data_IF_578872143956
#
_entry.id   IF_578872143956
#
_cell.length_a   1.000
_cell.length_b   1.000
_cell.length_c   1.000
_cell.angle_alpha   90.00
_cell.angle_beta   90.00
_cell.angle_gamma   90.00
#
_symmetry.space_group_name_H-M   'P 1'
#
loop_
_entity.id
_entity.type
_entity.pdbx_description
1 polymer ?
#
# COMPACT_ATOMS: atom_id res chain seq x y z
N UNK A 1 63.18 0.26 36.73
CA UNK A 1 61.45 0.90 36.52
C UNK A 1 60.51 0.29 36.91
N UNK A 2 59.85 0.53 37.29
CA UNK A 2 58.94 -0.38 38.37
C UNK A 2 57.77 -1.35 37.33
N UNK A 3 57.91 -2.73 37.32
CA UNK A 3 56.65 -4.05 36.56
C UNK A 3 55.02 -3.93 37.36
N UNK A 4 54.22 -4.14 36.92
CA UNK A 4 53.33 -4.83 37.36
C UNK A 4 51.90 -4.06 36.81
N UNK A 5 50.97 -4.74 36.39
CA UNK A 5 50.18 -5.80 36.90
C UNK A 5 48.88 -5.86 36.22
N UNK A 6 49.16 -7.65 35.57
CA UNK A 6 48.19 -8.34 34.97
C UNK A 6 46.44 -8.89 35.70
N UNK A 7 45.41 -8.75 35.57
CA UNK A 7 44.42 -9.30 35.94
C UNK A 7 43.17 -9.29 34.82
N UNK A 8 42.41 -10.05 34.16
CA UNK A 8 41.86 -11.00 34.63
C UNK A 8 40.27 -11.37 34.90
N UNK A 9 39.75 -11.86 33.64
CA UNK A 9 38.55 -12.23 33.83
C UNK A 9 37.01 -11.66 34.17
N UNK A 10 35.85 -11.72 33.04
CA UNK A 10 34.67 -12.49 34.08
C UNK A 10 34.12 -13.17 32.57
N UNK A 11 33.75 -14.38 33.07
CA UNK A 11 33.50 -15.40 32.15
C UNK A 11 31.79 -15.61 32.97
N UNK A 12 30.83 -14.87 31.81
CA UNK A 12 29.38 -14.63 32.32
C UNK A 12 28.28 -15.61 30.73
N UNK A 13 28.29 -17.01 31.52
CA UNK A 13 27.86 -18.31 31.29
C UNK A 13 26.64 -17.77 31.83
N UNK A 14 25.30 -17.20 31.36
CA UNK A 14 24.06 -17.42 31.91
C UNK A 14 23.04 -18.42 31.29
N UNK A 15 23.55 -20.22 31.94
CA UNK A 15 22.44 -21.05 31.36
C UNK A 15 21.19 -20.52 32.10
N UNK A 16 20.00 -20.22 32.00
CA UNK A 16 18.84 -20.45 32.47
C UNK A 16 18.00 -21.49 32.01
N UNK A 17 17.51 -22.62 32.69
CA UNK A 17 16.74 -23.90 32.56
C UNK A 17 15.31 -23.53 32.40
N UNK A 18 15.11 -24.59 31.21
CA UNK A 18 13.80 -25.84 31.37
C UNK A 18 12.81 -25.27 32.70
N UNK A 19 11.52 -24.89 32.31
CA UNK A 19 10.65 -26.08 32.16
C UNK A 19 9.15 -25.57 32.27
N UNK A 20 8.19 -26.40 31.60
CA UNK A 20 6.56 -26.13 31.79
C UNK A 20 6.46 -24.96 31.82
N UNK A 21 4.97 -24.97 31.41
CA UNK A 21 3.60 -25.23 31.40
C UNK A 21 3.16 -26.01 29.86
N UNK A 22 2.99 -26.95 29.32
CA UNK A 22 1.52 -26.75 28.34
C UNK A 22 0.24 -27.07 29.09
N UNK A 23 -0.14 -25.99 29.48
CA UNK A 23 -1.90 -26.15 29.66
C UNK A 23 -2.75 -25.65 28.89
N UNK A 24 -3.36 -26.64 28.21
CA UNK A 24 -4.53 -26.70 26.98
C UNK A 24 -5.57 -25.86 27.90
N UNK A 25 -5.79 -24.48 27.86
CA UNK A 25 -6.99 -23.66 27.94
C UNK A 25 -7.69 -24.29 26.20
N UNK A 26 -8.47 -25.20 25.65
CA UNK A 26 -9.60 -24.97 24.67
C UNK A 26 -10.60 -23.68 25.39
N UNK A 27 -9.86 -23.05 25.35
CA UNK A 27 -11.17 -21.56 24.51
C UNK A 27 -11.64 -22.51 23.71
N UNK A 28 -12.66 -22.91 23.31
CA UNK A 28 -13.42 -22.76 22.02
C UNK A 28 -14.09 -21.52 21.90
N UNK A 29 -12.99 -20.27 20.98
CA UNK A 29 -13.25 -19.34 20.87
C UNK A 29 -14.11 -20.13 19.31
N UNK A 30 -15.71 -19.53 19.21
CA UNK A 30 -16.75 -19.87 18.32
C UNK A 30 -16.71 -17.99 18.09
N UNK A 31 -15.75 -17.66 17.94
CA UNK A 31 -15.77 -16.46 17.00
C UNK A 31 -16.57 -16.84 15.92
N UNK A 32 -17.84 -15.84 15.84
CA UNK A 32 -18.84 -16.24 14.94
C UNK A 32 -17.91 -14.79 13.93
N UNK A 33 -17.64 -15.94 12.56
CA UNK A 33 -16.56 -15.17 11.64
C UNK A 33 -17.46 -14.25 10.94
N UNK A 34 -17.95 -13.61 11.40
CA UNK A 34 -19.03 -12.67 10.84
C UNK A 34 -17.99 -12.26 9.45
N UNK A 35 -18.61 -12.69 8.53
CA UNK A 35 -18.41 -12.91 7.28
C UNK A 35 -18.34 -11.81 6.50
N UNK A 36 -17.60 -10.61 6.46
CA UNK A 36 -17.83 -8.96 6.37
C UNK A 36 -17.90 -9.78 4.62
N UNK A 37 -18.66 -9.05 3.71
CA UNK A 37 -19.26 -9.42 2.74
C UNK A 37 -17.97 -8.77 1.60
N UNK A 38 -17.31 -9.30 0.57
CA UNK A 38 -16.62 -9.03 -0.45
C UNK A 38 -17.08 -7.60 -0.74
N UNK A 39 -15.93 -6.72 -0.82
CA UNK A 39 -16.07 -5.21 -1.10
C UNK A 39 -15.75 -5.71 -3.05
N UNK A 40 -17.00 -4.71 -3.06
CA UNK A 40 -17.38 -4.25 -4.69
C UNK A 40 -17.38 -2.90 -4.94
N UNK A 41 -16.80 -2.68 -6.49
CA UNK A 41 -16.33 -1.47 -6.94
C UNK A 41 -17.38 -1.39 -7.96
N UNK A 42 -17.89 -0.15 -8.55
CA UNK A 42 -18.13 0.40 -9.66
C UNK A 42 -17.74 1.17 -10.56
N UNK A 43 -17.20 1.37 -11.83
CA UNK A 43 -16.53 2.48 -12.66
C UNK A 43 -18.04 3.44 -13.15
N UNK A 44 -18.00 4.47 -12.55
CA UNK A 44 -18.74 5.28 -13.25
C UNK A 44 -17.94 6.16 -14.19
N UNK A 45 -17.90 5.82 -15.98
CA UNK A 45 -17.09 6.89 -16.47
C UNK A 45 -18.48 8.55 -16.49
N UNK A 46 -17.38 9.31 -15.39
CA UNK A 46 -17.93 10.64 -15.76
C UNK A 46 -17.23 11.78 -16.93
N UNK A 47 -18.59 12.78 -17.32
CA UNK A 47 -18.01 13.79 -17.64
C UNK A 47 -16.37 14.53 -16.90
N UNK A 48 -15.63 14.75 -17.49
CA UNK A 48 -14.44 15.14 -16.63
C UNK A 48 -14.44 15.93 -15.56
N UNK A 49 -14.45 15.56 -14.49
CA UNK A 49 -14.82 15.75 -12.64
C UNK A 49 -13.82 16.91 -12.85
N UNK A 50 -14.19 18.82 -12.83
CA UNK A 50 -13.66 19.45 -12.86
C UNK A 50 -12.46 19.44 -11.86
N UNK A 51 -11.63 19.63 -11.89
CA UNK A 51 -10.94 19.29 -10.70
C UNK A 51 -10.57 19.81 -9.88
N UNK A 52 -11.02 19.42 -8.82
CA UNK A 52 -11.35 19.89 -7.71
C UNK A 52 -10.06 20.39 -7.25
N UNK A 53 -9.77 21.43 -6.57
CA UNK A 53 -9.10 22.46 -6.23
C UNK A 53 -7.76 21.66 -5.06
N UNK A 54 -7.40 21.09 -5.23
CA UNK A 54 -6.34 20.58 -3.82
C UNK A 54 -6.63 20.92 -2.89
N UNK A 55 -7.71 20.71 -1.88
CA UNK A 55 -8.08 21.35 -0.42
C UNK A 55 -6.56 21.05 0.07
N UNK A 56 -5.72 21.60 0.76
CA UNK A 56 -4.63 21.63 1.97
C UNK A 56 -5.58 20.97 2.98
N UNK A 57 -5.53 20.04 3.12
CA UNK A 57 -5.75 19.42 4.81
C UNK A 57 -5.15 18.96 5.53
N UNK A 58 -4.63 19.48 6.66
CA UNK A 58 -3.34 19.40 7.42
C UNK A 58 -3.24 18.57 8.45
N UNK A 59 -2.94 17.12 7.48
CA UNK A 59 -2.83 16.07 8.36
C UNK A 59 -0.94 16.03 7.40
N UNK A 60 -0.22 16.04 8.56
CA UNK A 60 1.50 16.41 7.57
C UNK A 60 1.73 15.38 6.41
N UNK A 61 3.04 16.02 5.72
CA UNK A 61 3.36 15.35 4.71
C UNK A 61 4.20 13.99 4.47
N UNK A 62 3.74 13.54 5.56
CA UNK A 62 4.68 12.15 5.96
C UNK A 62 3.87 10.25 4.89
N UNK A 63 2.46 10.83 5.72
CA UNK A 63 1.70 9.38 5.56
C UNK A 63 1.27 8.83 3.95
N UNK A 64 1.47 9.10 2.88
CA UNK A 64 0.76 9.26 1.87
C UNK A 64 1.96 8.48 1.55
N UNK A 65 1.41 6.83 0.77
CA UNK A 65 2.27 5.84 -0.14
C UNK A 65 1.78 5.85 -1.46
N UNK A 66 2.81 5.67 -2.24
CA UNK A 66 2.64 4.79 -3.64
C UNK A 66 2.23 2.80 -3.78
N UNK A 67 1.50 1.95 -3.86
CA UNK A 67 1.35 0.98 -4.56
C UNK A 67 1.64 0.55 -6.02
N UNK A 68 2.64 0.30 -6.58
CA UNK A 68 2.77 0.03 -7.70
C UNK A 68 3.00 -1.51 -8.30
N UNK A 69 1.35 -1.75 -8.71
CA UNK A 69 1.18 -2.94 -9.08
C UNK A 69 1.32 -3.13 -10.28
N UNK A 70 2.43 -4.34 -10.49
CA UNK A 70 3.29 -4.24 -12.16
C UNK A 70 3.93 -5.88 -12.27
N UNK A 71 4.77 -6.09 -13.03
CA UNK A 71 5.44 -6.85 -13.23
C UNK A 71 7.20 -6.52 -13.53
N UNK A 72 8.08 -7.38 -13.17
CA UNK A 72 9.52 -6.75 -13.19
C UNK A 72 9.80 -6.46 -14.77
N UNK A 73 8.96 -7.75 -15.29
CA UNK A 73 9.39 -8.10 -16.73
C UNK A 73 8.58 -7.00 -17.81
N UNK A 74 7.99 -6.03 -16.70
CA UNK A 74 7.14 -4.44 -18.13
C UNK A 74 8.66 -3.29 -17.90
N UNK A 75 8.40 -3.02 -19.16
CA UNK A 75 9.41 -1.88 -18.58
C UNK A 75 8.70 -1.06 -18.66
N UNK A 76 7.81 -0.75 -18.30
CA UNK A 76 6.85 0.94 -18.01
C UNK A 76 6.98 0.51 -16.16
N UNK A 77 6.59 -0.57 -15.89
CA UNK A 77 6.86 -0.70 -14.51
C UNK A 77 8.00 -0.67 -14.09
N UNK A 78 9.45 -0.72 -14.67
CA UNK A 78 10.40 -0.66 -14.29
C UNK A 78 10.89 1.13 -14.43
N UNK A 79 10.42 1.76 -15.39
CA UNK A 79 10.50 3.06 -15.05
C UNK A 79 10.02 3.77 -14.26
N UNK A 80 8.58 3.38 -13.67
CA UNK A 80 8.14 3.90 -12.62
C UNK A 80 8.73 3.51 -11.46
N UNK A 81 9.24 2.31 -11.09
CA UNK A 81 10.19 2.02 -9.63
C UNK A 81 11.01 2.91 -9.99
N UNK A 82 11.85 2.98 -10.81
CA UNK A 82 13.31 4.00 -11.13
C UNK A 82 12.92 5.60 -10.71
N UNK A 83 11.91 5.70 -11.54
CA UNK A 83 11.33 7.03 -11.31
C UNK A 83 10.70 7.75 -9.44
N UNK A 84 10.10 6.64 -8.96
CA UNK A 84 10.20 7.09 -7.72
C UNK A 84 11.15 6.61 -6.70
N UNK A 85 11.87 5.73 -6.94
CA UNK A 85 13.35 5.70 -5.97
C UNK A 85 14.29 6.63 -6.41
N UNK A 86 14.30 7.66 -7.23
CA UNK A 86 15.28 8.46 -7.69
C UNK A 86 14.37 9.88 -6.64
N UNK A 87 13.10 10.32 -7.18
CA UNK A 87 12.61 11.33 -6.79
C UNK A 87 11.46 11.39 -5.31
N UNK A 88 11.36 10.59 -4.96
CA UNK A 88 10.56 9.89 -3.73
C UNK A 88 11.05 8.76 -3.02
N UNK A 89 12.09 8.54 -2.34
CA UNK A 89 12.65 7.64 -1.43
C UNK A 89 11.72 7.13 -0.73
N UNK A 90 10.70 5.89 -0.83
CA UNK A 90 10.85 5.28 0.72
C UNK A 90 8.66 5.74 0.26
N UNK A 91 8.61 5.98 -0.35
CA UNK A 91 7.15 6.85 -0.96
C UNK A 91 6.34 5.72 -1.87
N UNK A 92 7.26 4.95 -2.40
CA UNK A 92 6.68 4.21 -3.48
C UNK A 92 7.07 2.67 -3.45
N UNK A 93 5.64 1.67 -3.40
CA UNK A 93 6.57 0.18 -3.11
C UNK A 93 5.72 -0.47 -4.15
N UNK A 94 6.77 -1.19 -4.93
CA UNK A 94 6.13 -2.54 -5.89
C UNK A 94 5.86 -3.43 -5.74
N UNK A 95 4.78 -3.69 -6.07
CA UNK A 95 3.87 -5.10 -5.85
C UNK A 95 4.28 -6.01 -7.08
N UNK A 96 4.83 -7.02 -6.88
CA UNK A 96 5.00 -8.20 -8.26
C UNK A 96 3.84 -8.72 -8.64
N UNK A 97 2.79 -8.68 -9.27
CA UNK A 97 2.00 -9.61 -9.67
C UNK A 97 1.79 -10.79 -10.57
N UNK A 98 2.73 -11.35 -10.54
CA UNK A 98 3.35 -12.59 -11.55
C UNK A 98 3.10 -13.23 -9.91
N UNK A 99 3.12 -12.97 -8.95
CA UNK A 99 3.38 -14.31 -7.77
C UNK A 99 1.85 -14.22 -7.34
N UNK A 100 1.11 -15.94 -7.78
CA UNK A 100 -0.42 -16.04 -7.88
C UNK A 100 -1.15 -16.00 -6.67
N UNK A 101 0.27 -16.42 -5.00
CA UNK A 101 -0.43 -16.64 -4.20
C UNK A 101 -0.47 -15.03 -3.22
N UNK A 102 -0.11 -14.01 -3.90
CA UNK A 102 -0.11 -13.14 -3.28
C UNK A 102 -1.33 -12.40 -3.12
N UNK A 103 -1.45 -11.02 -2.39
CA UNK A 103 -2.44 -9.88 -2.43
C UNK A 103 -2.06 -9.16 -3.59
N UNK A 104 -0.28 -8.91 -3.81
CA UNK A 104 -0.50 -8.15 -5.26
C UNK A 104 -1.41 -8.51 -5.93
N UNK A 105 -1.31 -9.85 -6.51
CA UNK A 105 -2.04 -10.61 -7.41
C UNK A 105 -4.02 -9.99 -6.80
N UNK A 106 -4.27 -10.38 -5.85
CA UNK A 106 -5.34 -10.66 -5.55
C UNK A 106 -5.79 -8.62 -5.95
N UNK A 107 -5.23 -7.88 -5.26
CA UNK A 107 -5.40 -6.17 -5.74
C UNK A 107 -5.89 -5.98 -6.62
N UNK A 108 -4.90 -6.60 -7.91
CA UNK A 108 -4.40 -6.46 -8.93
C UNK A 108 -5.88 -6.76 -9.88
N UNK A 109 -6.36 -8.28 -9.51
CA UNK A 109 -7.36 -9.08 -10.36
C UNK A 109 -8.64 -7.98 -9.89
N UNK A 110 -8.81 -7.36 -8.42
CA UNK A 110 -9.57 -6.65 -7.84
C UNK A 110 -10.16 -5.38 -8.61
N UNK A 111 -9.36 -4.86 -8.78
CA UNK A 111 -9.03 -3.95 -10.05
C UNK A 111 -9.92 -3.86 -11.28
N UNK A 112 -9.16 -5.18 -11.86
CA UNK A 112 -9.31 -5.48 -13.48
C UNK A 112 -10.64 -6.09 -13.07
N UNK A 113 -11.44 -7.17 -12.14
CA UNK A 113 -12.52 -7.33 -12.67
C UNK A 113 -13.71 -6.33 -12.22
N UNK A 114 -13.34 -5.39 -11.37
CA UNK A 114 -14.12 -4.04 -11.50
C UNK A 114 -14.05 -2.45 -12.48
N UNK A 115 -12.97 -2.86 -13.59
CA UNK A 115 -13.09 -2.55 -14.65
C UNK A 115 -12.14 -1.56 -14.52
N UNK A 116 -11.34 -1.10 -13.28
CA UNK A 116 -10.73 0.57 -13.31
C UNK A 116 -9.32 0.52 -13.97
N UNK A 117 -9.20 -1.24 -14.19
CA UNK A 117 -7.47 -0.94 -15.56
C UNK A 117 -7.67 -2.30 -15.93
N UNK A 118 -6.92 -1.98 -17.02
CA UNK A 118 -6.37 -3.71 -17.83
C UNK A 118 -4.84 -3.66 -18.10
N UNK A 119 -4.24 -2.89 -17.26
CA UNK A 119 -2.59 -2.90 -17.82
C UNK A 119 -2.20 -2.53 -16.21
N UNK A 120 -0.28 -2.77 -16.49
CA UNK A 120 0.13 -2.51 -15.73
C UNK A 120 1.17 -1.35 -16.46
N UNK A 121 1.88 -0.17 -15.35
CA UNK A 121 1.67 -0.21 -14.19
C UNK A 121 0.70 0.01 -13.89
N UNK A 122 -0.38 -0.07 -12.78
CA UNK A 122 -1.28 0.62 -12.02
C UNK A 122 -0.97 0.88 -10.75
N UNK A 123 -0.91 2.09 -10.21
CA UNK A 123 -0.25 2.52 -8.58
C UNK A 123 -1.86 3.30 -7.99
N UNK A 124 -2.07 2.87 -6.82
CA UNK A 124 -2.83 3.03 -5.81
C UNK A 124 -2.37 4.21 -4.86
N UNK A 125 -2.65 5.05 -4.75
CA UNK A 125 -2.49 6.21 -3.66
C UNK A 125 -3.12 5.92 -2.84
N UNK A 126 -2.61 5.55 -1.13
CA UNK A 126 -2.80 4.98 0.13
C UNK A 126 -2.93 6.40 1.34
N UNK A 127 -3.86 6.87 1.93
CA UNK A 127 -3.35 7.40 3.10
C UNK A 127 -3.58 6.36 4.17
N UNK A 128 -2.39 6.40 4.82
CA UNK A 128 -1.99 5.60 5.54
C UNK A 128 -2.93 5.54 7.05
N UNK A 129 -2.46 7.57 7.23
CA UNK A 129 -3.39 8.17 8.31
C UNK A 129 -4.69 8.05 8.92
N UNK A 130 -5.35 8.04 7.69
CA UNK A 130 -6.95 7.91 7.56
C UNK A 130 -7.25 6.66 6.68
N UNK A 131 -6.14 5.82 6.62
CA UNK A 131 -6.51 4.26 6.19
C UNK A 131 -7.63 4.24 4.99
N UNK A 132 -7.36 5.56 4.13
CA UNK A 132 -8.16 5.46 2.75
C UNK A 132 -7.23 5.27 1.24
N UNK A 133 -7.99 4.90 0.33
CA UNK A 133 -7.81 5.00 -1.28
C UNK A 133 -7.87 6.34 -1.57
N UNK A 134 -6.44 7.15 -1.79
CA UNK A 134 -7.24 8.42 -2.52
C UNK A 134 -7.21 8.68 -3.45
N UNK A 135 -6.44 7.42 -4.64
CA UNK A 135 -6.51 7.64 -5.68
C UNK A 135 -6.49 6.34 -7.00
N UNK A 136 -6.26 6.21 -8.12
CA UNK A 136 -6.05 5.20 -8.83
C UNK A 136 -4.98 6.34 -9.78
N UNK A 137 -4.04 5.55 -10.19
CA UNK A 137 -3.49 6.23 -11.35
C UNK A 137 -3.36 4.71 -12.69
N UNK A 138 -3.23 5.34 -13.69
CA UNK A 138 -3.22 4.04 -14.70
C UNK A 138 -2.27 4.50 -15.61
N UNK A 139 -0.81 4.02 -15.61
CA UNK A 139 0.01 3.73 -16.79
C UNK A 139 1.31 4.78 -16.05
N UNK A 140 2.09 4.98 -16.77
CA UNK A 140 3.62 6.00 -16.61
C UNK A 140 2.83 7.26 -16.45
N UNK A 141 3.29 8.14 -14.94
CA UNK A 141 3.10 9.35 -14.93
C UNK A 141 4.85 9.72 -14.19
N UNK A 142 5.37 10.38 -15.26
CA UNK A 142 6.68 10.94 -14.29
C UNK A 142 6.64 12.29 -13.93
N UNK A 143 5.79 12.94 -13.66
CA UNK A 143 5.69 14.57 -13.45
C UNK A 143 6.13 14.18 -11.71
N UNK A 144 6.75 15.39 -11.59
CA UNK A 144 7.41 14.91 -10.20
C UNK A 144 7.14 16.55 -9.58
N UNK A 145 6.10 17.04 -10.22
CA UNK A 145 5.68 18.48 -9.76
C UNK A 145 4.46 18.06 -9.09
N UNK A 146 3.46 16.58 -10.01
CA UNK A 146 2.08 16.50 -9.90
C UNK A 146 2.64 15.59 -8.20
N UNK A 147 3.32 14.51 -8.13
CA UNK A 147 3.56 13.53 -7.51
C UNK A 147 3.57 14.43 -6.14
N UNK A 148 4.47 15.67 -5.88
CA UNK A 148 4.69 16.16 -4.93
C UNK A 148 3.33 17.11 -4.20
N UNK A 149 2.38 17.40 -5.81
CA UNK A 149 1.14 18.09 -4.61
C UNK A 149 0.56 16.86 -3.91
N UNK A 150 0.58 15.54 -5.10
CA UNK A 150 -0.14 14.20 -4.63
C UNK A 150 0.39 13.92 -2.43
N UNK A 151 1.71 13.99 -2.50
CA UNK A 151 2.15 13.94 -1.63
C UNK A 151 1.32 14.80 -0.22
N UNK A 152 1.76 16.27 -0.81
CA UNK A 152 1.81 16.84 0.23
C UNK A 152 0.03 17.05 0.58
N UNK A 153 -1.17 17.18 -0.58
CA UNK A 153 -2.40 17.41 -0.77
C UNK A 153 -3.46 16.28 -0.78
N UNK A 154 -2.96 15.00 -1.35
CA UNK A 154 -3.69 14.11 -1.49
C UNK A 154 -4.13 14.15 -3.00
N UNK A 155 -5.08 13.32 -2.97
CA UNK A 155 -5.61 13.38 -4.57
C UNK A 155 -7.05 13.53 -4.78
N UNK A 156 -7.68 13.17 -3.82
CA UNK A 156 -9.09 12.92 -3.44
C UNK A 156 -9.27 14.61 -2.69
N UNK A 157 -10.76 15.54 -2.99
CA UNK A 157 -10.71 16.53 -1.97
C UNK A 157 -11.59 16.53 -1.33
N UNK A 158 -12.45 15.12 -0.71
CA UNK A 158 -12.88 15.28 0.34
C UNK A 158 -14.10 13.93 0.71
N UNK A 159 -14.80 13.55 -0.30
CA UNK A 159 -15.17 12.03 -0.59
C UNK A 159 -14.95 10.52 -0.12
N UNK A 160 -14.64 10.05 1.09
CA UNK A 160 -14.04 9.01 1.30
C UNK A 160 -15.38 7.50 0.61
N UNK A 161 -16.21 7.80 -0.22
CA UNK A 161 -16.34 7.14 -0.97
C UNK A 161 -16.28 6.87 -2.19
N UNK A 162 -16.02 7.81 -2.76
CA UNK A 162 -15.67 7.97 -4.21
C UNK A 162 -13.79 8.08 -4.60
N UNK A 163 -13.37 7.33 -5.18
CA UNK A 163 -12.39 7.21 -5.28
C UNK A 163 -11.62 7.83 -7.24
N UNK A 164 -10.94 8.69 -7.05
CA UNK A 164 -10.71 9.41 -8.74
C UNK A 164 -9.77 8.24 -9.38
N UNK A 165 -10.22 8.41 -10.91
CA UNK A 165 -9.06 7.59 -12.00
C UNK A 165 -8.12 8.19 -12.53
N UNK A 166 -6.87 8.19 -12.77
CA UNK A 166 -6.56 9.13 -13.41
C UNK A 166 -5.75 7.91 -14.40
N UNK A 167 -5.30 8.65 -15.67
CA UNK A 167 -4.16 8.06 -16.68
C UNK A 167 -3.76 9.13 -16.87
N UNK A 168 -2.28 9.13 -16.56
CA UNK A 168 -1.33 10.11 -16.09
C UNK A 168 -1.57 11.28 -15.32
N UNK A 169 -2.03 12.55 -16.04
CA UNK A 169 -2.74 13.66 -14.71
C UNK A 169 -3.93 13.62 -15.34
N UNK A 170 -4.46 12.86 -16.24
CA UNK A 170 -6.49 13.86 -17.23
C UNK A 170 -6.87 12.82 -15.84
N UNK A 171 -7.89 13.43 -15.39
CA UNK A 171 -8.87 12.17 -14.32
C UNK A 171 -9.73 11.79 -15.49
N UNK A 172 -10.01 9.87 -15.44
CA UNK A 172 -11.12 9.79 -16.65
C UNK A 172 -12.22 8.80 -15.98
N UNK A 173 -12.70 8.86 -14.65
CA UNK A 173 -13.40 8.39 -14.03
C UNK A 173 -13.40 7.86 -12.13
N UNK A 174 -14.54 8.02 -12.27
CA UNK A 174 -14.33 7.50 -10.40
C UNK A 174 -14.98 5.93 -10.37
N UNK A 175 -14.30 5.55 -9.13
CA UNK A 175 -14.86 4.36 -8.24
C UNK A 175 -15.54 4.58 -6.78
N UNK A 176 -16.82 3.97 -6.82
CA UNK A 176 -17.82 4.00 -5.80
C UNK A 176 -17.78 2.60 -5.30
N UNK A 177 -17.44 2.84 -4.12
CA UNK A 177 -17.46 1.60 -3.36
C UNK A 177 -19.24 1.09 -2.93
N UNK A 178 -19.73 0.06 -3.53
CA UNK A 178 -21.03 -0.69 -3.95
C UNK A 178 -21.12 -1.23 -2.56
N UNK A 179 -20.42 -1.83 -1.86
CA UNK A 179 -20.71 -3.24 -1.06
C UNK A 179 -19.35 -3.08 -0.25
N UNK A 180 -19.33 -3.50 1.18
CA UNK A 180 -18.02 -3.32 1.78
C UNK A 180 -18.02 -1.70 2.31
N UNK A 181 -16.85 -1.06 2.87
CA UNK A 181 -16.32 0.00 2.93
C UNK A 181 -15.20 -0.03 2.97
N UNK A 182 -14.58 1.38 3.10
CA UNK A 182 -13.13 2.42 2.52
C UNK A 182 -12.07 1.17 3.69
N UNK A 183 -12.17 1.14 4.64
CA UNK A 183 -11.33 0.39 5.55
C UNK A 183 -10.76 -1.21 4.51
N UNK A 184 -11.50 -1.92 4.22
CA UNK A 184 -11.53 -3.32 3.51
C UNK A 184 -11.15 -3.13 2.45
N UNK A 185 -11.47 -1.55 1.43
CA UNK A 185 -10.69 -1.54 0.48
C UNK A 185 -9.27 -1.32 0.54
N UNK A 186 -8.92 -0.23 1.65
CA UNK A 186 -7.94 0.44 2.03
C UNK A 186 -6.61 -1.23 2.45
N UNK A 187 -7.17 -2.31 2.99
CA UNK A 187 -6.63 -3.24 3.70
C UNK A 187 -6.25 -4.01 2.50
N UNK A 188 -7.24 -4.07 1.70
CA UNK A 188 -6.66 -4.85 0.11
C UNK A 188 -5.69 -4.51 -0.43
N UNK A 189 -5.92 -3.06 -1.25
CA UNK A 189 -5.14 -2.05 -2.06
C UNK A 189 -3.97 -1.38 -1.39
N UNK A 190 -4.03 -1.34 -0.01
CA UNK A 190 -2.87 -0.60 0.34
C UNK A 190 -2.09 -1.88 1.66
N UNK A 191 -3.01 -1.88 2.73
CA UNK A 191 -2.14 -2.08 4.12
C UNK A 191 -1.75 -3.84 3.84
N UNK A 192 -2.54 -4.53 3.35
CA UNK A 192 -1.95 -5.78 3.22
C UNK A 192 -1.22 -6.43 1.80
N UNK A 193 -1.10 -5.48 0.72
CA UNK A 193 -0.46 -5.43 -0.45
C UNK A 193 1.18 -4.58 -0.13
N UNK A 194 1.17 -4.03 0.26
CA UNK A 194 2.22 -2.97 1.21
C UNK A 194 3.18 -4.49 2.08
N UNK A 195 2.45 -4.92 2.89
CA UNK A 195 3.01 -6.19 3.43
C UNK A 195 3.91 -7.40 2.34
N UNK A 196 3.04 -7.21 1.90
CA UNK A 196 3.66 -8.57 0.33
C UNK A 196 4.84 -8.12 -0.08
N UNK A 197 4.30 -6.61 -0.65
CA UNK A 197 5.19 -6.20 -1.56
C UNK A 197 6.36 -5.59 -0.79
N UNK A 198 7.12 -5.74 0.78
CA UNK A 198 8.04 -5.26 1.64
C UNK A 198 8.68 -7.05 1.74
N UNK A 199 7.39 -7.99 2.07
CA UNK A 199 7.88 -9.42 2.00
C UNK A 199 8.51 -10.22 0.60
N UNK A 200 8.13 -9.81 -0.42
CA UNK A 200 9.01 -10.04 -1.92
C UNK A 200 10.06 -9.88 -2.29
N UNK A 201 10.33 -8.32 -1.31
CA UNK A 201 11.88 -8.07 -1.13
C UNK A 201 12.37 -6.99 -2.41
N UNK A 202 11.34 -6.97 -3.78
CA UNK A 202 11.96 -5.95 -4.68
C UNK A 202 12.12 -4.44 -4.18
N UNK A 203 13.90 -4.36 -3.38
CA UNK A 203 14.64 -3.02 -3.58
C UNK A 203 15.44 -2.74 -4.61
#
# INVERSE_FOLDING_TARGET
MKPKTLTIAAIGLIAVALATSALLLEHEYIGGSSVEAPVSISVEKGKPVEASTMTSSGNGPGDRIVMILGTESCPHCRAMISFFKENFPGRAFFCEIANTNSTCRAAFSFLVRGGVTMGVPTMVVCDKSRSIVEGIIIGELKNVTWWQKVFENGVSGSNETVIPVYAGEKPIGTVKITQGNMTNLYDLLCSATLADAQKLGSQ
#
